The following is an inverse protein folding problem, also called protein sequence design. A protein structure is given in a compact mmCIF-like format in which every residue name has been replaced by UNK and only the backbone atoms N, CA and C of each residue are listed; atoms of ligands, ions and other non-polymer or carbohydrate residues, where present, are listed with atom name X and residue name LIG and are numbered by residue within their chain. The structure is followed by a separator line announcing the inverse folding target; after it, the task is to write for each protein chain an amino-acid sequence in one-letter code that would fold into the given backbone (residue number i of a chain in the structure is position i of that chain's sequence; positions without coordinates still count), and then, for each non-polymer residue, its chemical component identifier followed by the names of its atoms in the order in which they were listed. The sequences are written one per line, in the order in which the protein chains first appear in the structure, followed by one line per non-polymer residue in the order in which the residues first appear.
data_IF_260662890129
#
_entry.id   IF_260662890129
#
_cell.length_a   1.000
_cell.length_b   1.000
_cell.length_c   1.000
_cell.angle_alpha   90.00
_cell.angle_beta   90.00
_cell.angle_gamma   90.00
#
_symmetry.space_group_name_H-M   'P 1'
#
loop_
_entity.id
_entity.type
_entity.pdbx_description
1 polymer ?
#
# COMPACT_ATOMS: atom_id res chain seq x y z
N UNK A 1 4.23 6.00 -1.00
CA UNK A 1 5.81 6.05 -1.87
C UNK A 1 5.81 5.50 -3.27
N UNK A 2 5.54 4.32 -3.38
CA UNK A 2 5.68 3.56 -4.35
C UNK A 2 5.07 4.18 -5.75
N UNK A 3 3.21 3.88 -5.35
CA UNK A 3 2.88 4.81 -6.55
C UNK A 3 3.35 5.86 -7.33
N UNK A 4 4.08 7.21 -6.18
CA UNK A 4 4.96 8.45 -6.95
C UNK A 4 5.92 7.46 -7.62
N UNK A 5 6.88 6.78 -7.20
CA UNK A 5 7.77 6.37 -7.74
C UNK A 5 7.38 5.64 -9.20
N UNK A 6 6.61 4.97 -9.03
CA UNK A 6 6.40 4.36 -10.28
C UNK A 6 5.93 6.11 -11.75
N UNK A 7 5.18 6.58 -11.07
CA UNK A 7 4.56 7.98 -11.68
C UNK A 7 5.92 8.89 -12.65
N UNK A 8 7.13 8.62 -11.36
CA UNK A 8 7.94 9.42 -12.25
C UNK A 8 8.41 8.73 -12.92
N UNK A 9 8.90 7.22 -13.01
CA UNK A 9 9.63 6.35 -13.95
C UNK A 9 10.78 6.03 -13.76
N UNK A 10 11.50 5.61 -14.58
CA UNK A 10 12.74 5.13 -14.68
C UNK A 10 13.31 4.50 -13.10
N UNK A 11 14.65 5.05 -13.02
CA UNK A 11 15.22 4.73 -11.36
C UNK A 11 15.09 5.41 -10.53
N UNK A 12 14.19 4.79 -9.38
CA UNK A 12 13.81 5.77 -7.65
C UNK A 12 14.82 5.19 -6.93
N UNK A 13 14.98 5.90 -5.94
CA UNK A 13 15.50 4.81 -4.36
C UNK A 13 14.22 5.55 -3.63
N UNK A 14 13.53 4.62 -2.54
CA UNK A 14 12.79 5.09 -1.27
C UNK A 14 13.75 4.49 -0.14
N UNK A 15 13.94 5.89 0.57
CA UNK A 15 14.71 5.49 1.89
C UNK A 15 13.44 6.15 2.63
N UNK A 16 12.98 4.99 3.71
CA UNK A 16 12.36 4.85 4.87
C UNK A 16 12.79 4.00 6.05
N UNK A 17 11.92 3.70 6.97
CA UNK A 17 12.43 2.98 8.29
C UNK A 17 11.28 2.07 8.57
N UNK A 18 11.42 0.51 9.19
CA UNK A 18 10.66 -0.50 8.95
C UNK A 18 9.95 -0.09 10.20
N UNK A 19 8.53 -0.47 10.10
CA UNK A 19 7.51 -0.47 11.12
C UNK A 19 7.78 1.44 11.81
N UNK A 20 8.57 2.59 10.99
CA UNK A 20 8.39 3.74 11.31
C UNK A 20 9.19 3.44 12.97
N UNK A 21 10.66 2.27 13.10
CA UNK A 21 11.61 2.54 14.08
C UNK A 21 12.56 2.29 13.70
N UNK A 22 13.65 2.25 14.40
CA UNK A 22 15.23 2.98 13.81
C UNK A 22 15.53 2.06 13.27
N UNK A 23 15.46 1.05 12.67
CA UNK A 23 15.61 0.39 11.20
C UNK A 23 15.74 0.94 10.14
N UNK A 24 16.55 1.75 9.60
CA UNK A 24 16.87 2.76 8.34
C UNK A 24 16.85 1.16 7.02
N UNK A 25 16.49 1.68 5.93
CA UNK A 25 15.77 1.00 4.55
C UNK A 25 16.09 1.52 3.61
N UNK A 26 16.12 0.88 2.73
CA UNK A 26 16.52 1.41 1.23
C UNK A 26 15.23 0.37 0.42
N UNK A 27 14.80 1.25 -0.60
CA UNK A 27 13.90 0.30 -1.20
C UNK A 27 14.31 0.42 -2.38
N UNK A 28 14.98 -0.15 -3.89
CA UNK A 28 15.62 0.48 -4.74
C UNK A 28 14.58 -0.13 -5.94
N UNK A 29 14.12 0.84 -7.00
CA UNK A 29 13.65 0.72 -8.42
C UNK A 29 14.47 1.05 -9.04
N UNK A 30 14.82 -0.14 -10.17
CA UNK A 30 15.68 0.20 -11.17
C UNK A 30 15.08 0.35 -12.95
N UNK A 31 14.71 1.36 -13.37
CA UNK A 31 14.05 1.15 -15.03
C UNK A 31 12.74 0.58 -14.70
N UNK A 32 12.50 1.21 -13.62
CA UNK A 32 10.64 0.70 -13.56
C UNK A 32 10.93 -0.67 -12.84
N UNK A 33 11.58 -1.49 -12.73
CA UNK A 33 11.27 -2.36 -12.22
C UNK A 33 11.83 -2.67 -10.20
N UNK A 34 11.28 -3.34 -9.53
CA UNK A 34 11.38 -3.50 -8.27
C UNK A 34 12.92 -4.32 -7.86
N UNK A 35 13.47 -3.93 -7.11
CA UNK A 35 14.90 -4.39 -6.78
C UNK A 35 14.94 -5.39 -5.53
N UNK A 36 14.36 -4.90 -4.51
CA UNK A 36 14.13 -5.24 -3.34
C UNK A 36 12.27 -5.62 -3.08
N UNK A 37 13.08 -6.79 -2.63
CA UNK A 37 11.39 -7.57 -2.47
C UNK A 37 11.26 -7.99 -1.28
N UNK A 38 12.38 -8.29 -0.25
CA UNK A 38 12.43 -8.66 0.85
C UNK A 38 11.81 -8.12 1.46
N UNK A 39 10.84 -7.54 1.62
CA UNK A 39 9.71 -6.72 2.71
C UNK A 39 8.62 -7.04 2.71
N UNK A 40 7.37 -6.71 3.44
CA UNK A 40 6.26 -6.66 3.78
C UNK A 40 5.38 -5.50 3.92
N UNK A 41 4.30 -5.14 3.14
CA UNK A 41 3.43 -3.99 4.04
C UNK A 41 2.52 -4.26 4.25
N UNK A 42 1.91 -3.64 5.52
CA UNK A 42 0.84 -3.66 6.88
C UNK A 42 -0.23 -2.79 6.26
N UNK A 43 -1.59 -3.58 6.14
CA UNK A 43 -2.70 -2.93 6.10
C UNK A 43 -3.68 -2.96 6.78
N UNK A 44 -3.53 -2.28 8.30
CA UNK A 44 -4.25 -2.69 9.50
C UNK A 44 -5.74 -1.78 9.19
N UNK A 45 -6.04 -0.90 8.75
CA UNK A 45 -6.96 -0.13 8.91
C UNK A 45 -8.00 -0.70 7.28
N UNK A 46 -9.44 -1.30 7.24
CA UNK A 46 -9.86 -1.77 5.93
C UNK A 46 -10.11 -0.97 5.27
N UNK A 47 -9.95 -1.20 3.74
CA UNK A 47 -10.20 0.19 2.71
C UNK A 47 -11.40 1.12 2.49
N UNK A 48 -12.29 0.28 3.18
CA UNK A 48 -13.84 1.03 3.59
C UNK A 48 -13.99 2.14 4.21
N UNK A 49 -12.84 2.06 5.12
CA UNK A 49 -12.81 3.12 5.88
C UNK A 49 -11.71 3.82 5.48
N UNK A 50 -10.78 3.76 4.91
CA UNK A 50 -9.29 4.51 4.53
C UNK A 50 -9.81 5.86 4.55
N UNK A 51 -10.41 6.34 4.18
CA UNK A 51 -10.93 7.54 3.68
C UNK A 51 -11.54 8.75 4.88
N UNK A 52 -12.14 7.93 6.20
CA UNK A 52 -12.95 8.63 7.48
C UNK A 52 -11.47 8.96 7.97
N UNK A 53 -9.99 8.87 7.80
CA UNK A 53 -9.10 9.27 8.58
C UNK A 53 -7.64 9.15 7.43
N UNK A 54 -7.74 9.78 6.44
CA UNK A 54 -6.40 9.19 5.66
C UNK A 54 -5.47 9.16 6.31
N UNK A 55 -4.92 10.20 6.93
CA UNK A 55 -3.62 10.74 7.80
C UNK A 55 -3.81 9.91 8.68
N UNK A 56 -4.36 9.29 9.57
CA UNK A 56 -3.84 8.05 10.29
C UNK A 56 -3.71 7.05 9.57
N UNK A 57 -4.67 6.48 8.85
CA UNK A 57 -4.74 5.13 7.85
C UNK A 57 -2.80 5.61 6.99
N UNK A 58 -2.35 6.22 6.85
CA UNK A 58 -0.80 6.61 5.89
C UNK A 58 -0.06 6.55 7.29
N UNK A 59 -0.29 7.35 8.51
CA UNK A 59 0.48 7.05 9.47
C UNK A 59 0.83 5.72 9.79
N UNK A 60 0.13 4.60 9.69
CA UNK A 60 0.25 3.16 10.38
C UNK A 60 0.21 2.23 9.29
N UNK A 61 0.28 2.30 7.64
CA UNK A 61 0.21 1.57 6.99
C UNK A 61 1.70 1.41 6.31
N UNK A 62 2.62 1.15 7.13
CA UNK A 62 4.09 0.95 7.19
C UNK A 62 4.69 -0.60 6.43
N UNK A 63 6.01 -0.27 6.39
CA UNK A 63 6.84 -1.16 5.34
C UNK A 63 7.61 -2.22 6.91
N UNK A 64 7.74 -3.30 6.65
CA UNK A 64 8.33 -4.60 7.56
C UNK A 64 9.09 -5.78 6.87
N UNK A 65 10.16 -5.96 7.55
CA UNK A 65 10.89 -7.13 6.84
C UNK A 65 10.11 -8.36 7.01
N UNK A 66 9.19 -8.78 7.73
CA UNK A 66 8.31 -9.71 7.43
C UNK A 66 7.29 -9.71 8.22
N UNK A 67 6.56 -10.64 8.02
CA UNK A 67 5.07 -11.01 9.12
C UNK A 67 5.13 -10.78 10.32
N UNK A 68 6.52 -11.73 11.44
CA UNK A 68 6.64 -11.41 12.60
C UNK A 68 6.97 -10.08 13.37
N UNK A 69 7.75 -9.22 12.50
CA UNK A 69 7.93 -7.63 12.86
C UNK A 69 6.56 -7.28 12.79
N UNK A 70 5.59 -7.41 11.89
CA UNK A 70 4.31 -6.47 12.01
C UNK A 70 3.51 -7.00 13.45
N UNK A 71 3.19 -8.49 13.58
CA UNK A 71 2.79 -8.78 15.12
C UNK A 71 3.24 -8.09 15.89
N UNK A 72 4.78 -8.16 16.21
CA UNK A 72 5.51 -7.63 17.05
C UNK A 72 4.71 -6.08 17.53
N UNK A 73 4.85 -5.00 16.38
CA UNK A 73 5.01 -3.99 16.10
C UNK A 73 3.09 -4.08 16.90
N UNK A 74 2.09 -4.71 15.95
CA UNK A 74 0.62 -4.31 16.34
C UNK A 74 0.75 -4.48 17.92
N UNK A 75 1.05 -5.41 18.41
CA UNK A 75 1.52 -5.98 19.49
C UNK A 75 1.47 -4.75 20.66
N UNK A 76 2.63 -4.50 20.71
CA UNK A 76 3.34 -2.96 21.20
C UNK A 76 2.68 -1.68 21.28
N UNK A 77 1.80 -1.87 20.35
CA UNK A 77 0.96 -0.25 19.74
C UNK A 77 -0.76 -0.59 20.50
N UNK A 78 -0.85 -1.54 19.99
CA UNK A 78 -2.73 -1.92 20.44
C UNK A 78 -3.22 -1.84 19.30
N UNK A 79 -2.72 -2.05 18.04
CA UNK A 79 -3.37 -1.69 16.69
C UNK A 79 -3.19 -3.18 16.17
N UNK A 80 -4.71 -3.72 15.84
CA UNK A 80 -5.33 -5.18 15.29
C UNK A 80 -4.07 -5.07 14.02
N UNK A 81 -4.19 -6.05 13.75
CA UNK A 81 -3.11 -6.07 12.14
C UNK A 81 -3.46 -6.10 11.10
N UNK A 82 -4.94 -5.99 10.96
CA UNK A 82 -5.33 -6.24 9.37
C UNK A 82 -5.03 -6.87 8.44
N UNK A 83 -4.20 -6.83 7.34
CA UNK A 83 -3.74 -7.57 6.30
C UNK A 83 -2.63 -7.15 6.08
N UNK A 84 -1.49 -8.36 5.96
CA UNK A 84 0.08 -8.00 5.18
C UNK A 84 0.33 -9.02 3.90
N UNK A 85 0.93 -7.98 3.66
CA UNK A 85 1.39 -8.23 1.95
C UNK A 85 2.45 -8.09 1.30
N UNK A 86 3.26 -9.14 0.44
CA UNK A 86 4.63 -8.69 0.02
C UNK A 86 4.83 -7.87 -0.31
N UNK A 87 5.61 -6.83 -0.73
CA UNK A 87 6.19 -5.44 -1.35
C UNK A 87 5.90 -5.77 -2.56
N UNK A 88 6.74 -6.83 -3.43
CA UNK A 88 5.98 -6.79 -4.69
C UNK A 88 5.12 -6.74 -5.46
N UNK A 89 3.99 -7.16 -4.43
CA UNK A 89 2.50 -7.74 -5.09
C UNK A 89 2.16 -6.13 -5.01
N UNK A 90 2.69 -5.40 -3.45
CA UNK A 90 1.74 -4.14 -3.62
C UNK A 90 2.73 -3.04 -4.87
N UNK A 91 3.81 -3.24 -4.99
CA UNK A 91 4.01 -2.73 -6.24
C UNK A 91 3.58 -2.79 -7.56
N UNK A 92 3.50 -4.17 -7.75
CA UNK A 92 2.44 -4.75 -8.89
C UNK A 92 1.21 -3.83 -8.81
N UNK A 93 -0.05 -3.86 -7.63
CA UNK A 93 -0.69 -2.93 -7.48
C UNK A 93 -0.65 -1.58 -7.41
N UNK A 94 -0.20 -0.74 -7.08
CA UNK A 94 0.66 0.75 -7.07
C UNK A 94 1.01 1.08 -8.85
N UNK A 95 1.27 0.10 -9.43
CA UNK A 95 1.54 0.49 -10.91
C UNK A 95 0.06 0.81 -11.61
N UNK A 96 -1.03 -0.08 -11.28
CA UNK A 96 -1.86 -0.25 -11.63
C UNK A 96 -3.09 0.82 -11.47
N UNK A 97 -2.80 1.26 -9.68
CA UNK A 97 -3.37 2.18 -9.04
C UNK A 97 -3.01 3.24 -9.56
N UNK A 98 -1.75 3.61 -9.52
CA UNK A 98 -1.19 5.33 -9.93
C UNK A 98 -1.18 5.19 -11.51
N UNK A 99 -1.28 4.33 -12.39
CA UNK A 99 -1.04 4.74 -13.84
C UNK A 99 -1.59 5.77 -14.69
N UNK A 100 -2.58 6.16 -14.19
CA UNK A 100 -3.19 7.13 -14.90
C UNK A 100 -3.46 8.62 -14.33
N UNK A 101 -2.50 8.80 -12.85
CA UNK A 101 -2.78 10.04 -12.37
C UNK A 101 -1.93 11.09 -12.63
N UNK A 102 -1.27 10.61 -13.99
CA UNK A 102 -0.64 11.77 -14.58
C UNK A 102 -1.43 12.26 -15.71
N UNK A 103 -2.87 11.61 -15.92
CA UNK A 103 -3.61 12.20 -17.17
C UNK A 103 -4.54 13.37 -16.70
N UNK A 104 -4.26 14.37 -17.38
CA UNK A 104 -5.19 15.22 -17.30
C UNK A 104 -6.12 15.38 -17.17
N UNK A 105 -7.15 14.28 -17.74
CA UNK A 105 -8.65 13.88 -17.07
C UNK A 105 -8.71 12.77 -16.28
N UNK A 106 -7.51 13.02 -15.32
CA UNK A 106 -7.80 11.60 -14.44
C UNK A 106 -8.79 11.96 -13.43
N UNK A 107 -9.99 11.01 -13.12
CA UNK A 107 -10.54 10.77 -12.03
C UNK A 107 -10.73 9.88 -10.71
N UNK A 108 -11.05 9.76 -10.00
CA UNK A 108 -10.81 8.96 -8.67
C UNK A 108 -11.78 7.84 -9.39
N UNK A 109 -11.47 6.77 -8.60
CA UNK A 109 -11.89 5.42 -8.77
C UNK A 109 -13.42 4.86 -8.43
N UNK A 110 -13.90 5.05 -8.89
CA UNK A 110 -15.45 4.50 -8.79
C UNK A 110 -15.14 3.54 -7.40
N UNK A 111 -16.00 2.61 -6.51
CA UNK A 111 -16.06 1.79 -5.58
C UNK A 111 -15.66 0.77 -6.57
N UNK A 112 -16.66 0.19 -7.18
CA UNK A 112 -16.50 -1.01 -8.50
C UNK A 112 -15.16 -0.97 -8.77
N UNK A 113 -14.84 0.38 -9.90
CA UNK A 113 -13.28 0.01 -10.46
C UNK A 113 -11.99 -0.57 -9.35
N UNK A 114 -12.35 0.51 -7.67
CA UNK A 114 -11.59 -0.15 -6.65
C UNK A 114 -11.34 -1.43 -6.27
N UNK A 115 -12.46 -2.09 -6.26
CA UNK A 115 -12.81 -3.57 -5.91
C UNK A 115 -11.98 -4.17 -6.26
N UNK A 116 -12.40 -4.46 -8.07
CA UNK A 116 -12.08 -4.71 -8.99
C UNK A 116 -10.31 -4.49 -9.55
N UNK A 117 -9.93 -3.62 -9.04
CA UNK A 117 -8.69 -3.51 -9.22
C UNK A 117 -7.65 -3.88 -7.80
N UNK A 118 -8.27 -4.15 -6.83
CA UNK A 118 -7.76 -4.63 -5.68
C UNK A 118 -7.87 -6.37 -5.90
N UNK A 119 -8.71 -6.72 -6.57
CA UNK A 119 -8.90 -8.54 -6.96
C UNK A 119 -8.51 -9.14 -8.13
N UNK A 120 -8.04 -7.92 -8.79
CA UNK A 120 -7.11 -8.14 -10.14
C UNK A 120 -5.67 -8.22 -9.25
N UNK A 121 -5.31 -7.71 -8.77
CA UNK A 121 -3.69 -7.69 -7.54
C UNK A 121 -3.87 -8.81 -6.26
N UNK A 122 -5.21 -9.55 -6.15
CA UNK A 122 -5.09 -10.70 -5.21
C UNK A 122 -5.37 -10.14 -4.00
N UNK A 123 -5.75 -8.82 -3.86
CA UNK A 123 -6.20 -8.12 -2.20
C UNK A 123 -7.44 -8.23 -1.89
N UNK A 124 -7.61 -9.45 -1.61
CA UNK A 124 -9.16 -10.04 -1.19
C UNK A 124 -9.40 -10.33 0.14
N UNK A 125 -10.39 -10.45 0.91
CA UNK A 125 -10.66 -10.52 2.44
C UNK A 125 -11.13 -9.22 3.19
N UNK A 126 -11.24 -9.33 4.39
CA UNK A 126 -12.35 -7.99 4.89
C UNK A 126 -11.31 -6.87 4.98
N UNK A 127 -10.30 -7.04 4.73
CA UNK A 127 -9.65 -5.27 4.69
C UNK A 127 -9.71 -4.58 3.54
N UNK A 128 -9.81 -5.62 1.89
CA UNK A 128 -10.12 -4.58 0.77
C UNK A 128 -11.59 -4.64 0.11
N UNK A 129 -12.31 -5.51 0.98
CA UNK A 129 -14.02 -5.78 1.03
C UNK A 129 -14.69 -4.30 1.15
N UNK A 130 -15.01 -3.49 -0.14
CA UNK A 130 -15.81 -1.89 -0.40
C UNK A 130 -17.35 -2.33 0.43
N UNK A 131 -17.80 -1.76 0.36
CA UNK A 131 -19.50 -1.54 0.47
C UNK A 131 -19.65 -0.63 -0.81
N UNK A 132 -21.35 -1.03 -1.44
CA UNK A 132 -21.70 -0.12 -2.10
C UNK A 132 -22.20 1.27 -1.72
N UNK A 133 -22.03 1.57 -0.93
CA UNK A 133 -22.64 2.59 0.00
C UNK A 133 -21.59 4.22 -0.07
N UNK A 134 -20.35 3.47 -0.96
CA UNK A 134 -19.46 4.69 -0.88
C UNK A 134 -19.03 4.94 -2.44
N UNK A 135 -19.65 5.72 -3.30
CA UNK A 135 -20.12 6.67 -4.55
C UNK A 135 -18.76 6.48 -5.38
N UNK A 136 -17.41 6.65 -4.22
CA UNK A 136 -16.42 7.06 -4.57
C UNK A 136 -15.15 6.81 -3.82
N UNK A 137 -14.01 6.02 -4.47
CA UNK A 137 -12.84 5.88 -3.70
C UNK A 137 -11.71 6.94 -4.07
#
# INVERSE_FOLDING_TARGET
SLGLAHLAGGTATIETRVGAMDEHVTIQIENGKLIDTDFVVHFPIPMRKAWENVIYTCSIMLIFRNESQVNDWCASRGIPKGDVRPLEQVWAFATEWYARHADTNWNKWTVQEAAEIFKNHGLTGPIWELSAASERF
#
